data_IF_395237368165
#
_entry.id   IF_395237368165
#
_cell.length_a   1.000
_cell.length_b   1.000
_cell.length_c   1.000
_cell.angle_alpha   90.00
_cell.angle_beta   90.00
_cell.angle_gamma   90.00
#
_symmetry.space_group_name_H-M   'P 1'
#
loop_
_entity.id
_entity.type
_entity.pdbx_description
1 polymer ?
#
# COMPACT_ATOMS: atom_id res chain seq x y z
N UNK A 1 -10.18 13.31 -2.31
CA UNK A 1 -10.62 12.61 -1.13
C UNK A 1 -10.24 10.61 -0.87
N UNK A 2 -9.72 10.44 0.09
CA UNK A 2 -9.71 8.97 -0.26
C UNK A 2 -10.66 8.48 0.01
N UNK A 3 -11.01 7.25 -0.79
CA UNK A 3 -11.82 6.13 -0.45
C UNK A 3 -11.88 5.39 1.16
N UNK A 4 -13.30 5.33 1.52
CA UNK A 4 -13.29 4.27 2.79
C UNK A 4 -12.35 3.46 2.58
N UNK A 5 -11.37 2.57 3.88
CA UNK A 5 -11.37 1.94 3.79
C UNK A 5 -12.10 0.10 3.02
N UNK A 6 -11.30 -0.62 2.13
CA UNK A 6 -11.79 -1.80 2.27
C UNK A 6 -11.62 -2.81 2.34
N UNK A 7 -12.15 -3.92 3.46
CA UNK A 7 -11.82 -5.26 3.59
C UNK A 7 -11.97 -6.21 2.03
N UNK A 8 -10.20 -6.46 1.73
CA UNK A 8 -10.44 -7.49 0.97
C UNK A 8 -9.97 -8.87 0.98
N UNK A 9 -9.65 -9.93 0.42
CA UNK A 9 -8.92 -11.05 0.89
C UNK A 9 -8.75 -12.13 -0.61
N UNK A 10 -7.72 -12.44 -0.04
CA UNK A 10 -6.90 -13.33 -1.59
C UNK A 10 -5.70 -14.30 -0.69
N UNK A 11 -5.53 -15.28 -1.61
CA UNK A 11 -4.52 -16.63 -1.12
C UNK A 11 -3.04 -15.71 -1.06
N UNK A 12 -1.89 -16.51 -0.11
CA UNK A 12 -0.74 -16.24 0.31
C UNK A 12 0.01 -16.60 -0.84
N UNK A 13 0.81 -16.00 -1.49
CA UNK A 13 1.33 -16.28 -2.83
C UNK A 13 2.51 -17.17 -2.46
N UNK A 14 3.17 -17.36 -1.27
CA UNK A 14 4.23 -18.03 -0.12
C UNK A 14 3.26 -19.48 -0.12
N UNK A 15 2.38 -19.43 1.03
CA UNK A 15 1.70 -21.05 1.72
C UNK A 15 0.45 -21.52 1.27
N UNK A 16 -0.15 -20.84 0.07
CA UNK A 16 -1.35 -20.88 0.02
C UNK A 16 -2.95 -20.27 0.80
N UNK A 17 -2.20 -20.06 2.02
CA UNK A 17 -3.84 -19.94 3.23
C UNK A 17 -4.21 -18.43 2.82
N UNK A 18 -5.71 -18.90 3.13
CA UNK A 18 -6.29 -17.49 2.34
C UNK A 18 -5.71 -16.59 4.08
N UNK A 19 -5.42 -15.06 3.06
CA UNK A 19 -5.54 -13.82 3.75
C UNK A 19 -6.90 -12.75 3.67
N UNK A 20 -7.04 -11.92 4.51
CA UNK A 20 -7.68 -10.99 4.86
C UNK A 20 -7.05 -9.80 4.55
N UNK A 21 -6.98 -8.55 3.83
CA UNK A 21 -6.17 -7.45 4.05
C UNK A 21 -6.93 -6.33 4.11
N UNK A 22 -6.30 -4.67 4.11
CA UNK A 22 -6.74 -3.14 4.05
C UNK A 22 -6.22 -2.81 2.52
N UNK A 23 -7.60 -2.75 1.83
CA UNK A 23 -7.07 -2.05 0.12
C UNK A 23 -5.86 -2.81 -0.65
N UNK A 24 -6.33 -3.81 -0.50
CA UNK A 24 -5.61 -4.94 -1.29
C UNK A 24 -3.85 -4.74 -0.62
N UNK A 25 -3.73 -4.58 0.45
CA UNK A 25 -2.13 -4.88 1.72
C UNK A 25 -2.53 -6.13 2.48
N UNK A 26 -1.69 -6.90 2.24
CA UNK A 26 -2.16 -8.61 3.00
C UNK A 26 -0.74 -8.58 3.39
N UNK A 27 -1.12 -8.97 4.57
CA UNK A 27 0.30 -9.97 5.77
C UNK A 27 -0.39 -11.27 5.77
N UNK A 28 0.47 -12.34 5.39
CA UNK A 28 -0.02 -13.37 6.46
C UNK A 28 0.71 -13.81 7.68
N UNK A 29 -0.12 -14.01 8.08
CA UNK A 29 0.01 -14.94 10.20
C UNK A 29 0.61 -15.57 9.56
N UNK A 30 0.46 -16.67 8.93
CA UNK A 30 1.23 -18.10 9.23
C UNK A 30 2.13 -18.07 8.42
N UNK A 31 2.86 -17.95 7.29
CA UNK A 31 4.31 -17.88 6.84
C UNK A 31 5.08 -16.50 7.13
N UNK A 32 4.45 -15.25 7.39
CA UNK A 32 5.00 -14.17 7.40
C UNK A 32 5.24 -13.07 5.91
N UNK A 33 4.73 -13.77 5.35
CA UNK A 33 4.92 -13.00 3.81
C UNK A 33 3.77 -11.72 3.20
N UNK A 34 4.65 -10.64 3.23
CA UNK A 34 3.78 -9.75 3.02
C UNK A 34 3.56 -8.87 1.83
N UNK A 35 2.98 -8.10 0.52
CA UNK A 35 2.64 -8.26 -0.50
C UNK A 35 3.66 -6.88 -0.60
N UNK A 36 4.49 -6.35 -1.62
CA UNK A 36 4.65 -5.23 -2.14
C UNK A 36 4.35 -4.14 -2.10
N UNK A 37 4.83 -3.17 -1.89
CA UNK A 37 4.34 -1.48 -1.31
C UNK A 37 3.42 -1.07 -2.32
N UNK A 38 3.68 -1.26 -3.77
CA UNK A 38 3.32 -1.04 -5.10
C UNK A 38 1.87 -1.42 -5.24
N UNK A 39 1.92 -2.84 -4.74
CA UNK A 39 0.54 -4.01 -5.29
C UNK A 39 -1.37 -3.81 -4.45
N UNK A 40 -0.85 -2.21 -3.65
CA UNK A 40 -1.92 -2.06 -2.88
C UNK A 40 -3.06 -1.17 -3.78
N UNK A 41 -4.31 -1.20 -3.72
CA UNK A 41 -5.49 -0.65 -4.72
C UNK A 41 -5.31 0.65 -4.75
N UNK A 42 -4.85 1.26 -3.45
CA UNK A 42 -4.63 2.70 -3.21
C UNK A 42 -3.66 3.29 -4.44
N UNK A 43 -4.14 4.38 -4.63
CA UNK A 43 -3.29 5.47 -5.79
C UNK A 43 -1.61 6.13 -4.91
N UNK A 44 -0.75 5.67 -5.33
CA UNK A 44 0.11 5.99 -4.98
C UNK A 44 0.48 7.44 -4.50
N UNK A 45 1.15 8.18 -3.07
CA UNK A 45 1.49 9.53 -3.53
C UNK A 45 2.46 9.98 -4.58
N UNK A 46 2.31 10.99 -4.82
CA UNK A 46 3.38 11.23 -6.20
C UNK A 46 4.46 11.83 -5.04
N UNK A 47 5.41 12.44 -5.63
CA UNK A 47 6.82 13.35 -5.14
C UNK A 47 6.58 14.73 -4.82
N UNK A 48 5.18 15.44 -5.05
CA UNK A 48 4.64 16.50 -4.64
C UNK A 48 3.98 16.31 -3.03
N UNK A 49 3.57 15.17 -3.19
CA UNK A 49 2.78 14.79 -1.93
C UNK A 49 3.74 14.46 -0.67
N UNK A 50 4.90 14.32 -0.88
CA UNK A 50 6.44 13.91 0.30
C UNK A 50 5.99 15.60 1.25
N UNK A 51 6.08 14.88 2.14
CA UNK A 51 6.54 16.48 2.90
C UNK A 51 7.95 17.17 2.38
N UNK A 52 8.61 16.57 2.57
CA UNK A 52 10.09 16.75 2.26
C UNK A 52 10.32 17.21 1.17
N UNK A 53 9.19 17.40 0.05
CA UNK A 53 9.25 17.58 -1.21
C UNK A 53 9.96 18.82 -1.54
N UNK A 54 11.09 19.17 -2.19
CA UNK A 54 11.75 20.64 -2.22
C UNK A 54 10.55 21.54 -3.37
N UNK A 55 9.58 22.30 -2.39
CA UNK A 55 9.27 23.19 -2.88
C UNK A 55 9.57 24.53 -3.40
N UNK A 56 10.44 24.53 -4.71
CA UNK A 56 11.20 25.19 -5.29
C UNK A 56 10.95 26.92 -4.28
N UNK A 57 12.33 27.14 -3.72
CA UNK A 57 12.55 28.53 -2.44
C UNK A 57 13.43 29.16 -3.61
N UNK A 58 12.93 30.13 -4.32
CA UNK A 58 13.68 31.23 -5.03
C UNK A 58 14.82 30.25 -6.24
N UNK A 59 14.23 30.42 -7.44
CA UNK A 59 14.87 30.95 -8.81
C UNK A 59 14.75 32.75 -8.68
N UNK A 60 15.84 32.77 -8.14
CA UNK A 60 16.68 33.72 -8.04
C UNK A 60 17.24 34.69 -9.04
#
# INVERSE_FOLDING_TARGET
>A
MSRPPEITRTECRQCGTEIYGVNGRYSCTVCGWVNPWYEGHGELPTAKDDPDYPRRRNAR
#
